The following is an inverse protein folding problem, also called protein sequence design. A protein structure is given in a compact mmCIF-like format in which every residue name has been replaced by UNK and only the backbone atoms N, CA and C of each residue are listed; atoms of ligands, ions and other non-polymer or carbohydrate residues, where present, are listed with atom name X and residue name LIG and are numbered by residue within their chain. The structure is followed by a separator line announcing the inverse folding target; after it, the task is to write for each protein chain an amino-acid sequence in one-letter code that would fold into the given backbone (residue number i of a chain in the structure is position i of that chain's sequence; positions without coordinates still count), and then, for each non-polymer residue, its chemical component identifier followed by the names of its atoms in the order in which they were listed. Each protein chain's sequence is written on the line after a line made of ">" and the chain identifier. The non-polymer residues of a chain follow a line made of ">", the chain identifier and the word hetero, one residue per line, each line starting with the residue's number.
data_IF_300860846875
#
_entry.id   IF_300860846875
#
_cell.length_a   1.000
_cell.length_b   1.000
_cell.length_c   1.000
_cell.angle_alpha   90.00
_cell.angle_beta   90.00
_cell.angle_gamma   90.00
#
_symmetry.space_group_name_H-M   'P 1'
#
loop_
_entity.id
_entity.type
_entity.pdbx_description
1 polymer ?
#
# COMPACT_ATOMS: atom_id res chain seq x y z
N UNK A 1 -12.51 -20.54 12.71
CA UNK A 1 -11.59 -19.35 13.30
C UNK A 1 -12.02 -19.10 14.59
N UNK A 2 -12.59 -18.47 14.87
CA UNK A 2 -13.06 -18.31 16.25
C UNK A 2 -13.22 -19.36 17.16
N UNK A 3 -13.86 -20.60 16.56
CA UNK A 3 -14.98 -21.27 17.65
C UNK A 3 -13.66 -22.05 18.35
N UNK A 4 -12.27 -22.33 17.80
CA UNK A 4 -10.86 -22.85 18.42
C UNK A 4 -10.13 -22.02 19.35
N UNK A 5 -10.53 -20.86 19.78
CA UNK A 5 -9.91 -19.87 20.02
C UNK A 5 -10.65 -19.59 21.31
N UNK A 6 -11.07 -20.33 22.60
CA UNK A 6 -11.74 -19.80 23.73
C UNK A 6 -10.20 -19.19 24.10
N UNK A 7 -10.77 -17.95 24.47
CA UNK A 7 -10.22 -17.01 25.40
C UNK A 7 -11.48 -16.70 26.60
N UNK A 8 -11.29 -17.47 27.57
CA UNK A 8 -11.99 -17.60 29.19
C UNK A 8 -12.29 -15.94 29.36
N UNK A 9 -12.25 -14.95 29.00
CA UNK A 9 -12.46 -13.02 28.90
C UNK A 9 -13.22 -12.48 27.79
N UNK A 10 -13.83 -13.40 26.69
CA UNK A 10 -13.95 -12.77 25.78
C UNK A 10 -15.18 -13.93 24.47
N UNK A 11 -15.98 -14.01 24.33
CA UNK A 11 -16.51 -14.61 23.57
C UNK A 11 -16.61 -13.94 22.02
N UNK A 12 -15.62 -13.66 21.08
CA UNK A 12 -15.57 -12.98 19.71
C UNK A 12 -16.17 -13.32 18.94
N UNK A 13 -17.19 -14.38 18.71
CA UNK A 13 -17.94 -15.10 17.86
C UNK A 13 -19.07 -14.50 18.13
N UNK A 14 -19.69 -14.22 19.56
CA UNK A 14 -21.06 -13.76 19.80
C UNK A 14 -20.89 -12.34 19.75
N UNK A 15 -19.37 -11.58 19.83
CA UNK A 15 -19.10 -9.69 19.77
C UNK A 15 -19.53 -10.00 18.21
N UNK A 16 -18.87 -10.71 17.29
CA UNK A 16 -18.85 -10.75 15.86
C UNK A 16 -20.38 -10.59 15.02
N UNK A 17 -21.20 -11.45 15.58
CA UNK A 17 -22.22 -11.91 15.21
C UNK A 17 -23.60 -10.84 15.90
N UNK A 18 -23.23 -10.21 16.59
CA UNK A 18 -24.04 -8.76 17.67
C UNK A 18 -23.76 -7.27 16.21
N UNK A 19 -22.06 -7.50 15.43
CA UNK A 19 -21.70 -6.22 15.18
C UNK A 19 -22.91 -5.68 13.57
N UNK A 20 -23.22 -4.40 13.13
CA UNK A 20 -23.64 -4.39 12.09
C UNK A 20 -22.57 -4.71 11.41
N UNK A 21 -23.38 -5.15 9.74
CA UNK A 21 -22.82 -5.34 8.39
C UNK A 21 -21.51 -4.31 8.07
N UNK A 22 -21.83 -2.73 8.50
CA UNK A 22 -20.89 -1.98 7.61
C UNK A 22 -20.12 -1.53 8.46
N UNK A 23 -19.84 -1.53 9.81
CA UNK A 23 -18.83 -2.42 10.75
C UNK A 23 -17.92 -3.25 9.73
N UNK A 24 -17.93 -3.76 9.29
CA UNK A 24 -17.32 -5.01 8.50
C UNK A 24 -16.37 -4.43 7.35
N UNK A 25 -16.31 -3.11 6.91
CA UNK A 25 -15.75 -2.82 5.48
C UNK A 25 -14.56 -2.10 6.29
N UNK A 26 -14.66 -1.71 7.38
CA UNK A 26 -13.26 -1.41 8.31
C UNK A 26 -12.18 -1.65 8.30
N UNK A 27 -10.88 -1.83 7.99
CA UNK A 27 -10.06 -2.43 8.09
C UNK A 27 -8.80 -2.70 9.33
N UNK A 28 -9.35 -1.51 9.91
CA UNK A 28 -8.90 -1.37 11.45
C UNK A 28 -9.80 -2.76 12.21
N UNK A 29 -11.14 -2.68 11.71
CA UNK A 29 -11.83 -3.56 13.02
C UNK A 29 -11.49 -5.33 12.35
N UNK A 30 -11.15 -5.30 11.03
CA UNK A 30 -10.64 -6.50 10.36
C UNK A 30 -9.17 -7.05 11.40
N UNK A 31 -8.36 -6.02 11.21
CA UNK A 31 -7.14 -6.18 11.85
C UNK A 31 -7.55 -6.33 13.26
N UNK A 32 -8.04 -5.52 13.97
CA UNK A 32 -8.00 -6.61 15.92
C UNK A 32 -8.50 -7.29 15.66
N UNK A 33 -9.88 -7.90 14.93
CA UNK A 33 -9.82 -9.51 15.25
C UNK A 33 -9.05 -10.44 15.23
N UNK A 34 -8.19 -9.91 13.83
CA UNK A 34 -7.67 -10.95 13.25
C UNK A 34 -5.81 -10.73 13.62
N UNK A 35 -5.61 -9.80 15.03
CA UNK A 35 -4.65 -9.67 16.10
C UNK A 35 -5.29 -10.47 17.30
N UNK A 36 -6.46 -11.17 17.68
CA UNK A 36 -7.46 -11.22 19.04
C UNK A 36 -6.90 -9.59 20.06
N UNK A 37 -7.53 -8.82 19.24
CA UNK A 37 -7.65 -7.65 20.27
C UNK A 37 -6.22 -6.76 20.76
N UNK A 38 -5.26 -7.30 20.27
CA UNK A 38 -3.93 -6.91 20.32
C UNK A 38 -3.09 -6.20 19.72
N UNK A 39 -2.44 -4.61 20.36
CA UNK A 39 -1.55 -4.40 19.24
C UNK A 39 -0.49 -5.46 18.82
N UNK A 40 0.05 -5.28 17.67
CA UNK A 40 1.74 -6.29 17.14
C UNK A 40 2.97 -5.76 17.17
N UNK A 41 2.78 -4.70 18.04
CA UNK A 41 4.30 -4.87 18.16
C UNK A 41 4.44 -4.58 19.64
N UNK A 42 3.39 -4.30 20.64
CA UNK A 42 3.32 -4.40 22.27
C UNK A 42 2.88 -5.66 22.53
N UNK A 43 2.22 -6.19 21.72
CA UNK A 43 0.81 -6.95 22.28
C UNK A 43 0.01 -6.55 23.48
N UNK A 44 0.01 -5.36 24.10
CA UNK A 44 -0.94 -4.79 24.68
C UNK A 44 -2.53 -4.70 24.35
N UNK A 45 -3.68 -5.29 25.48
CA UNK A 45 -4.99 -5.09 24.48
C UNK A 45 -5.19 -3.42 24.15
N UNK A 46 -5.69 -3.79 23.37
CA UNK A 46 -6.41 -2.71 22.06
C UNK A 46 -8.25 -1.99 22.68
N UNK A 47 -8.42 -0.68 22.78
CA UNK A 47 -9.75 -0.25 23.28
C UNK A 47 -10.38 -0.47 22.09
N UNK A 48 -11.44 -0.71 21.75
CA UNK A 48 -12.51 -1.08 20.82
C UNK A 48 -12.95 0.42 20.65
N UNK A 49 -13.54 0.34 21.82
CA UNK A 49 -14.16 2.05 21.74
C UNK A 49 -13.62 2.85 21.09
N UNK A 50 -12.27 2.96 21.41
CA UNK A 50 -11.44 3.95 20.86
C UNK A 50 -10.68 3.64 19.58
N UNK A 51 -10.93 2.47 18.84
CA UNK A 51 -10.57 2.20 17.42
C UNK A 51 -10.67 2.96 16.31
N UNK A 52 -11.22 4.04 16.59
CA UNK A 52 -11.35 4.87 15.04
C UNK A 52 -10.85 6.00 15.74
N UNK A 53 -10.07 6.10 17.11
CA UNK A 53 -9.35 7.34 17.20
C UNK A 53 -8.03 7.00 16.72
N UNK A 54 -7.46 8.40 15.75
CA UNK A 54 -6.11 8.30 14.84
C UNK A 54 -5.23 8.64 15.97
N UNK A 55 -5.40 9.68 16.75
CA UNK A 55 -4.04 9.67 17.96
C UNK A 55 -3.89 8.58 18.46
N UNK A 56 -4.61 7.02 18.85
CA UNK A 56 -4.49 6.20 19.31
C UNK A 56 -3.79 5.11 19.05
N UNK A 57 -4.61 4.69 17.92
CA UNK A 57 -3.87 3.46 17.03
C UNK A 57 -4.24 4.10 15.68
N UNK A 58 -2.77 3.37 14.46
CA UNK A 58 -2.84 3.52 13.39
C UNK A 58 -2.64 2.09 12.66
N UNK A 59 -2.63 1.87 11.40
CA UNK A 59 -2.52 1.06 10.75
C UNK A 59 -1.16 1.38 10.12
N UNK A 60 -0.36 0.11 10.37
CA UNK A 60 1.26 0.44 10.09
C UNK A 60 1.53 -0.26 9.04
N UNK A 61 2.46 -0.10 8.50
CA UNK A 61 2.60 -1.39 7.21
C UNK A 61 4.04 -1.80 7.37
N UNK A 62 3.75 -3.37 7.79
CA UNK A 62 5.22 -3.91 8.21
C UNK A 62 6.38 -3.83 7.32
N UNK A 63 6.22 -3.77 5.57
CA UNK A 63 7.08 -3.48 4.63
C UNK A 63 6.79 -1.55 4.47
N UNK A 64 7.96 -0.95 4.45
CA UNK A 64 7.31 0.57 4.21
C UNK A 64 6.43 1.13 3.05
N UNK A 65 5.63 1.92 3.32
CA UNK A 65 4.80 2.17 2.18
C UNK A 65 5.34 2.40 1.21
N UNK A 66 6.32 3.69 1.62
CA UNK A 66 7.31 4.45 1.06
C UNK A 66 8.06 3.87 0.07
N UNK A 67 8.38 2.41 0.50
CA UNK A 67 8.90 1.16 -0.74
C UNK A 67 8.55 0.10 -1.60
N UNK A 68 7.34 -0.09 -1.09
CA UNK A 68 6.33 -1.29 -1.87
C UNK A 68 5.12 -0.79 -2.03
N UNK A 69 4.45 0.39 -1.72
CA UNK A 69 3.10 0.76 -1.97
C UNK A 69 2.25 -0.47 -1.84
N UNK A 70 2.56 -1.78 -0.76
CA UNK A 70 1.92 -3.20 -0.66
C UNK A 70 0.72 -2.56 0.42
N UNK A 71 -0.28 -2.49 -0.27
CA UNK A 71 -1.84 -2.28 1.26
C UNK A 71 -2.43 -3.29 1.45
N UNK A 72 -1.53 -4.45 0.59
CA UNK A 72 -2.16 -5.76 1.19
C UNK A 72 -2.66 -6.19 2.86
N UNK A 73 -3.30 -7.22 3.28
CA UNK A 73 -3.63 -7.28 4.52
C UNK A 73 -2.96 -7.88 5.04
N UNK A 74 -2.04 -8.70 4.12
CA UNK A 74 -0.13 -9.47 4.49
C UNK A 74 0.60 -8.11 4.75
N UNK A 75 0.71 -6.89 4.42
CA UNK A 75 1.55 -5.90 4.94
C UNK A 75 0.94 -5.26 5.90
N UNK A 76 -0.32 -5.25 6.45
CA UNK A 76 -1.08 -4.33 7.37
C UNK A 76 -1.16 -4.58 8.58
N UNK A 77 -0.76 -3.86 9.82
CA UNK A 77 -1.02 -4.36 11.09
C UNK A 77 -1.65 -3.29 11.76
N UNK A 78 -2.34 -3.82 13.22
CA UNK A 78 -2.84 -2.59 13.78
C UNK A 78 -2.03 -1.89 14.96
N UNK A 79 -1.60 -0.83 15.24
CA UNK A 79 -0.71 -0.38 16.36
C UNK A 79 -1.16 0.48 16.83
N UNK A 80 -0.23 0.89 18.05
CA UNK A 80 -0.42 1.91 19.21
C UNK A 80 0.14 3.14 18.37
N UNK A 81 -0.39 4.12 17.97
CA UNK A 81 0.58 5.26 17.15
C UNK A 81 2.22 5.67 17.41
N UNK A 82 2.13 5.88 18.91
CA UNK A 82 3.51 5.77 19.35
C UNK A 82 4.55 4.88 18.46
N UNK A 83 3.84 3.51 18.23
CA UNK A 83 4.86 2.91 17.82
C UNK A 83 5.31 2.69 16.29
N UNK A 84 4.25 3.19 16.04
CA UNK A 84 4.01 3.28 14.51
C UNK A 84 5.40 4.85 14.01
N UNK A 85 4.84 5.45 14.95
CA UNK A 85 5.73 6.84 14.65
C UNK A 85 7.80 6.56 15.02
N UNK A 86 7.72 5.79 16.43
CA UNK A 86 9.16 5.07 16.45
C UNK A 86 9.74 4.14 15.02
N UNK A 87 8.72 3.33 14.54
CA UNK A 87 9.30 2.86 13.57
C UNK A 87 9.73 3.64 12.08
N UNK A 88 8.78 4.64 12.09
CA UNK A 88 8.75 5.00 10.43
C UNK A 88 8.96 4.26 9.18
N UNK A 89 9.93 4.90 8.39
CA UNK A 89 9.98 3.73 7.34
C UNK A 89 11.09 2.81 7.08
N UNK A 90 11.42 2.38 8.42
CA UNK A 90 12.39 1.59 8.87
C UNK A 90 11.63 -0.51 8.55
N UNK A 91 11.91 -1.15 9.05
CA UNK A 91 11.53 -2.19 9.05
C UNK A 91 11.52 -2.49 10.96
N UNK A 92 10.82 -3.26 11.20
CA UNK A 92 10.52 -3.93 12.71
C UNK A 92 11.71 -4.25 13.15
N UNK A 93 11.78 -3.02 14.82
CA UNK A 93 13.17 -3.71 15.50
C UNK A 93 13.79 -5.17 15.84
N UNK A 94 14.76 -5.76 15.71
CA UNK A 94 14.64 -7.25 16.29
C UNK A 94 14.12 -7.40 17.77
N UNK A 95 14.20 -6.29 18.50
CA UNK A 95 13.79 -6.37 20.07
C UNK A 95 12.54 -6.65 19.98
N UNK A 96 11.31 -6.00 19.13
CA UNK A 96 10.11 -6.29 18.80
C UNK A 96 9.86 -7.95 18.23
N UNK A 97 10.64 -8.01 17.18
CA UNK A 97 10.69 -9.21 16.68
C UNK A 97 10.93 -10.20 17.75
N UNK A 98 12.16 -10.23 19.06
CA UNK A 98 12.22 -11.78 19.65
C UNK A 98 10.94 -11.26 20.74
N UNK A 99 10.37 -9.85 21.29
CA UNK A 99 9.52 -10.28 22.43
C UNK A 99 8.09 -10.57 21.62
N UNK A 100 7.90 -10.28 20.70
CA UNK A 100 6.20 -10.87 20.26
C UNK A 100 6.47 -12.05 19.29
N UNK A 101 7.88 -13.08 19.09
CA UNK A 101 7.66 -13.72 17.95
C UNK A 101 6.66 -14.92 18.78
N UNK A 102 6.31 -14.88 19.73
CA UNK A 102 5.79 -16.13 20.64
C UNK A 102 4.18 -16.14 20.28
N UNK A 103 3.58 -14.34 20.37
CA UNK A 103 2.93 -14.07 19.96
C UNK A 103 2.26 -14.25 18.30
N UNK A 104 3.05 -13.83 17.84
CA UNK A 104 2.69 -13.90 16.55
C UNK A 104 2.72 -15.44 15.47
N UNK A 105 3.58 -16.55 16.32
CA UNK A 105 3.53 -17.76 15.88
C UNK A 105 2.09 -18.39 16.70
N UNK A 106 1.80 -18.21 17.68
CA UNK A 106 0.18 -18.42 18.18
C UNK A 106 -0.79 -17.53 16.86
N UNK A 107 -1.00 -16.61 16.32
CA UNK A 107 -1.89 -15.93 15.31
C UNK A 107 -1.45 -17.01 14.26
N UNK A 108 -0.45 -17.34 13.73
CA UNK A 108 -0.27 -18.33 12.52
C UNK A 108 -1.04 -19.41 12.80
N UNK A 109 -0.42 -20.23 13.67
CA UNK A 109 -1.11 -21.43 14.36
C UNK A 109 -2.68 -21.81 14.47
N UNK A 110 -3.44 -20.46 14.92
CA UNK A 110 -4.25 -20.16 14.80
C UNK A 110 -5.41 -20.27 13.53
N UNK A 111 -4.46 -19.64 12.53
CA UNK A 111 -4.79 -19.24 11.36
C UNK A 111 -5.51 -18.16 11.04
N UNK A 112 -4.95 -17.03 12.06
CA UNK A 112 -5.42 -15.58 12.05
C UNK A 112 -4.81 -14.48 10.94
N UNK A 113 -3.45 -14.96 11.10
CA UNK A 113 -2.63 -14.61 10.17
C UNK A 113 -2.04 -15.68 9.04
N UNK A 114 -1.98 -14.94 7.77
CA UNK A 114 -0.95 -15.76 6.64
C UNK A 114 0.75 -16.10 7.00
N UNK A 115 0.93 -17.19 6.62
CA UNK A 115 2.69 -17.44 6.64
C UNK A 115 3.37 -16.15 5.97
N UNK A 116 2.87 -15.75 4.94
CA UNK A 116 3.48 -14.73 4.35
C UNK A 116 3.31 -13.61 5.27
N UNK A 117 2.66 -13.14 5.74
CA UNK A 117 2.49 -12.48 7.01
C UNK A 117 3.11 -12.14 8.50
N UNK A 118 3.11 -13.95 8.69
CA UNK A 118 4.38 -14.47 9.77
C UNK A 118 6.13 -13.90 9.04
N UNK A 119 6.23 -14.34 7.94
CA UNK A 119 7.25 -14.28 7.31
C UNK A 119 7.87 -13.01 7.28
N UNK A 120 7.07 -11.70 6.85
CA UNK A 120 7.26 -10.10 6.38
C UNK A 120 7.60 -9.53 8.27
N UNK A 121 6.91 -9.74 9.04
CA UNK A 121 7.09 -9.74 10.51
C UNK A 121 8.54 -9.95 11.22
N UNK A 122 8.68 -11.45 11.32
CA UNK A 122 10.17 -12.10 11.68
C UNK A 122 11.38 -11.16 10.40
N UNK A 123 11.39 -10.67 9.10
CA UNK A 123 12.29 -10.57 8.31
C UNK A 123 12.83 -9.28 9.10
N UNK A 124 14.38 -9.12 9.28
CA UNK A 124 15.51 -8.53 9.78
C UNK A 124 16.04 -8.00 8.72
N UNK A 125 16.35 -8.54 7.37
CA UNK A 125 17.22 -8.08 6.38
C UNK A 125 16.49 -6.96 5.95
N UNK A 126 16.86 -5.97 5.35
CA UNK A 126 16.06 -4.57 4.78
C UNK A 126 15.58 -5.38 3.27
N UNK A 127 14.57 -4.95 2.06
CA UNK A 127 14.14 -5.49 1.14
C UNK A 127 15.41 -5.21 -0.18
N UNK A 128 15.61 -6.29 -0.76
CA UNK A 128 16.70 -6.43 -2.00
C UNK A 128 16.50 -5.45 -3.31
N UNK A 129 17.08 -5.08 -3.81
CA UNK A 129 17.00 -4.37 -5.00
C UNK A 129 15.62 -5.23 -6.00
N UNK A 130 15.99 -6.82 -5.82
CA UNK A 130 15.08 -8.00 -6.70
C UNK A 130 13.84 -7.83 -6.37
N UNK A 131 13.53 -7.36 -5.31
CA UNK A 131 12.26 -7.65 -4.20
C UNK A 131 11.58 -6.11 -5.02
N UNK A 132 12.27 -5.14 -4.40
CA UNK A 132 11.83 -3.82 -4.59
C UNK A 132 11.26 -3.51 -6.20
N UNK A 133 11.83 -4.21 -7.29
CA UNK A 133 12.07 -4.32 -8.65
C UNK A 133 10.34 -5.20 -8.55
N UNK A 134 10.26 -5.79 -7.94
CA UNK A 134 9.05 -6.91 -8.09
C UNK A 134 7.87 -6.33 -7.77
N UNK A 135 8.28 -5.36 -6.66
CA UNK A 135 7.29 -4.53 -6.16
C UNK A 135 7.05 -3.67 -7.02
N UNK A 136 7.72 -2.87 -7.62
CA UNK A 136 7.39 -2.04 -8.92
C UNK A 136 6.92 -2.53 -10.09
N UNK A 137 7.04 -3.76 -10.36
CA UNK A 137 6.58 -4.50 -11.49
C UNK A 137 5.24 -4.66 -10.85
N UNK A 138 4.92 -5.06 -9.54
CA UNK A 138 3.63 -5.56 -9.49
C UNK A 138 2.48 -4.52 -9.55
N UNK A 139 3.42 -2.99 -9.26
CA UNK A 139 1.94 -1.59 -9.23
C UNK A 139 1.96 -2.04 -10.71
N UNK A 140 2.83 -1.59 -11.50
CA UNK A 140 2.50 -1.53 -13.17
C UNK A 140 1.62 -2.85 -13.54
N UNK A 141 1.80 -4.13 -13.47
CA UNK A 141 1.05 -5.24 -13.91
C UNK A 141 -0.15 -6.16 -13.24
N UNK A 142 -0.41 -5.52 -11.83
CA UNK A 142 -1.27 -5.87 -11.15
C UNK A 142 -2.59 -5.70 -11.68
N UNK A 143 -3.04 -6.36 -12.55
CA UNK A 143 -4.49 -6.48 -13.10
C UNK A 143 -5.57 -7.32 -12.79
N UNK A 144 -6.67 -6.87 -12.35
CA UNK A 144 -7.69 -8.23 -12.24
C UNK A 144 -8.34 -9.09 -13.29
N UNK A 145 -8.67 -10.28 -13.14
CA UNK A 145 -8.60 -11.16 -14.47
C UNK A 145 -9.58 -10.35 -15.62
N UNK A 146 -10.50 -9.38 -15.25
CA UNK A 146 -11.31 -8.82 -16.49
C UNK A 146 -10.52 -7.43 -16.81
N UNK A 147 -9.13 -7.04 -16.48
CA UNK A 147 -8.59 -5.96 -16.87
C UNK A 147 -7.52 -6.76 -17.80
N UNK A 148 -6.92 -7.76 -17.47
CA UNK A 148 -6.35 -8.80 -18.68
C UNK A 148 -6.70 -9.09 -20.06
N UNK A 149 -7.88 -9.50 -20.15
CA UNK A 149 -8.73 -9.65 -20.98
C UNK A 149 -8.84 -8.20 -21.96
N UNK A 150 -8.88 -6.97 -21.12
CA UNK A 150 -9.26 -5.91 -21.88
C UNK A 150 -7.98 -5.63 -22.37
N UNK A 151 -6.26 -5.39 -21.69
CA UNK A 151 -5.48 -5.53 -21.87
C UNK A 151 -4.96 -6.19 -23.35
N UNK A 152 -5.22 -7.86 -22.94
CA UNK A 152 -5.23 -8.48 -24.58
C UNK A 152 -5.74 -7.84 -25.72
N UNK A 153 -7.38 -7.42 -25.67
CA UNK A 153 -7.72 -7.15 -26.49
C UNK A 153 -7.24 -5.79 -27.18
N UNK A 154 -7.48 -4.82 -26.34
CA UNK A 154 -6.03 -3.27 -27.49
C UNK A 154 -4.85 -3.88 -27.69
N UNK A 155 -4.20 -4.34 -26.55
CA UNK A 155 -2.76 -5.17 -27.72
C UNK A 155 -2.71 -5.38 -29.38
N UNK A 156 -4.10 -5.89 -29.15
CA UNK A 156 -4.71 -6.86 -30.28
C UNK A 156 -4.97 -5.80 -31.77
N UNK A 157 -5.85 -4.96 -30.54
CA UNK A 157 -6.35 -3.83 -31.84
C UNK A 157 -5.11 -2.69 -31.81
N UNK A 158 -4.20 -2.96 -31.71
CA UNK A 158 -3.22 -1.47 -31.14
C UNK A 158 -1.57 -1.97 -31.13
N UNK A 159 -1.27 -3.32 -31.66
CA UNK A 159 -0.01 -3.87 -31.96
C UNK A 159 1.39 -2.82 -31.51
N UNK A 160 1.24 -1.81 -32.20
CA UNK A 160 2.10 -0.80 -32.42
C UNK A 160 1.93 0.51 -30.28
N UNK A 161 0.82 0.31 -30.10
CA UNK A 161 0.90 0.91 -29.04
C UNK A 161 0.81 0.50 -27.57
N UNK A 162 1.46 0.84 -26.87
CA UNK A 162 1.73 0.51 -25.34
C UNK A 162 0.74 0.81 -24.12
N UNK A 163 0.06 -0.54 -24.02
CA UNK A 163 -0.70 -0.36 -22.94
C UNK A 163 -0.58 -0.77 -21.57
N UNK A 164 -0.89 0.10 -20.56
CA UNK A 164 -0.53 0.20 -19.09
C UNK A 164 -1.42 0.64 -18.52
N UNK A 165 -1.56 -0.77 -17.45
CA UNK A 165 -2.40 -0.49 -16.03
C UNK A 165 -1.88 0.15 -15.29
N UNK A 166 -2.71 1.38 -14.60
CA UNK A 166 -2.83 2.18 -13.33
C UNK A 166 -3.54 2.02 -12.37
N UNK A 167 -2.99 2.21 -11.18
CA UNK A 167 -4.05 1.40 -10.11
C UNK A 167 -4.59 3.10 -9.74
N UNK A 168 -5.49 3.05 -9.29
CA UNK A 168 -6.46 4.38 -8.90
C UNK A 168 -5.61 5.07 -7.55
N UNK A 169 -5.15 4.30 -6.84
CA UNK A 169 -4.30 5.09 -5.65
C UNK A 169 -3.33 5.54 -6.12
N UNK A 170 -2.35 5.05 -7.29
CA UNK A 170 -1.50 5.40 -7.42
C UNK A 170 -1.48 6.84 -8.24
N UNK A 171 -3.22 7.62 -9.01
CA UNK A 171 -3.70 8.62 -9.48
C UNK A 171 -4.05 9.64 -8.64
N UNK A 172 -4.64 9.33 -7.05
CA UNK A 172 -4.97 9.26 -6.12
C UNK A 172 -3.68 10.19 -5.43
N UNK A 173 -2.41 9.31 -5.26
CA UNK A 173 -0.89 9.82 -4.72
C UNK A 173 -0.85 11.43 -5.46
N UNK A 174 -0.53 11.22 -6.91
CA UNK A 174 -0.46 12.16 -7.36
C UNK A 174 -1.49 13.44 -7.48
N UNK A 175 -2.63 12.84 -7.41
CA UNK A 175 -3.35 14.58 -7.20
C UNK A 175 -3.55 15.04 -5.93
N UNK A 176 -2.71 14.71 -4.75
CA UNK A 176 -2.60 14.67 -3.19
C UNK A 176 -1.23 15.39 -3.19
N UNK A 177 -0.46 15.75 -4.40
CA UNK A 177 0.83 15.75 -4.58
C UNK A 177 0.48 18.10 -4.17
N UNK A 178 1.41 18.20 -3.46
CA UNK A 178 1.08 19.96 -2.78
C UNK A 178 1.17 21.06 -4.14
N UNK A 179 1.75 20.15 -5.12
CA UNK A 179 1.96 21.33 -6.80
C UNK A 179 1.22 20.64 -7.36
N UNK A 180 0.04 19.96 -7.64
CA UNK A 180 -0.92 19.29 -8.67
C UNK A 180 -2.22 19.64 -7.99
N UNK A 181 -2.59 20.51 -6.89
CA UNK A 181 -4.22 20.47 -6.37
C UNK A 181 -4.48 20.76 -7.58
N UNK A 182 -5.84 19.47 -7.16
CA UNK A 182 -6.90 19.13 -8.69
C UNK A 182 -8.18 19.14 -7.77
N UNK A 183 -8.80 20.27 -7.58
CA UNK A 183 -9.65 20.58 -6.77
C UNK A 183 -11.20 19.58 -7.49
N UNK A 184 -11.88 18.64 -7.09
CA UNK A 184 -13.40 18.30 -7.59
C UNK A 184 -14.32 18.67 -7.01
N UNK A 185 -15.05 19.36 -8.30
CA UNK A 185 -16.18 20.41 -7.77
C UNK A 185 -17.72 19.08 -8.23
N UNK A 186 -17.59 18.22 -7.61
CA UNK A 186 -18.67 17.21 -8.37
C UNK A 186 -20.25 17.28 -8.65
N UNK A 187 -20.42 18.74 -8.01
CA UNK A 187 -21.92 19.23 -8.36
C UNK A 187 -22.05 20.46 -9.73
N UNK A 188 -20.97 20.72 -9.71
CA UNK A 188 -20.85 21.77 -10.76
C UNK A 188 -21.02 21.25 -12.50
N UNK A 189 -19.95 19.89 -12.52
CA UNK A 189 -20.26 18.97 -13.83
C UNK A 189 -19.47 17.69 -13.78
N UNK A 190 -19.34 16.89 -15.25
CA UNK A 190 -18.92 15.29 -15.12
C UNK A 190 -17.04 15.97 -15.71
N UNK A 191 -16.94 17.15 -15.73
CA UNK A 191 -15.49 16.87 -16.32
C UNK A 191 -14.51 16.39 -15.38
N UNK A 192 -14.77 15.80 -13.88
CA UNK A 192 -13.79 15.38 -13.24
C UNK A 192 -13.47 13.76 -13.82
N UNK A 193 -14.52 13.50 -14.52
CA UNK A 193 -14.17 11.94 -15.38
C UNK A 193 -13.21 11.88 -16.65
N UNK A 194 -13.34 13.15 -17.20
CA UNK A 194 -11.89 13.70 -18.15
C UNK A 194 -10.77 13.65 -17.46
N UNK A 195 -10.46 14.87 -16.51
CA UNK A 195 -9.93 14.65 -15.96
C UNK A 195 -9.08 13.80 -15.24
N UNK A 196 -9.67 12.94 -14.49
CA UNK A 196 -9.02 11.36 -13.85
C UNK A 196 -8.67 10.59 -15.36
N UNK A 197 -9.40 10.83 -16.34
CA UNK A 197 -8.82 9.84 -17.54
C UNK A 197 -7.15 10.57 -18.08
N UNK A 198 -7.38 11.73 -18.07
CA UNK A 198 -6.37 12.15 -18.39
C UNK A 198 -5.05 11.89 -17.50
N UNK A 199 -5.03 12.20 -15.70
CA UNK A 199 -4.28 11.56 -15.39
C UNK A 199 -4.09 10.24 -15.01
N UNK A 200 -4.71 9.34 -15.51
CA UNK A 200 -4.24 7.86 -15.45
C UNK A 200 -3.32 7.87 -16.71
N UNK A 201 -3.40 8.74 -17.57
CA UNK A 201 -2.37 8.85 -18.86
C UNK A 201 -1.20 9.12 -18.61
N UNK A 202 -0.96 10.06 -17.96
CA UNK A 202 0.17 10.89 -16.96
C UNK A 202 0.83 10.16 -16.27
N UNK A 203 -0.17 9.61 -14.98
CA UNK A 203 1.03 8.22 -14.67
C UNK A 203 0.95 7.44 -14.85
N UNK A 204 0.65 7.01 -16.38
CA UNK A 204 1.20 5.89 -16.80
C UNK A 204 1.65 6.17 -17.00
N UNK A 205 2.24 7.40 -18.18
CA UNK A 205 3.60 7.20 -18.84
C UNK A 205 4.46 7.71 -17.87
N UNK A 206 4.35 8.31 -16.96
CA UNK A 206 5.20 8.72 -16.19
C UNK A 206 6.32 7.19 -15.42
N UNK A 207 5.05 6.28 -14.83
CA UNK A 207 5.68 5.12 -14.31
C UNK A 207 6.07 4.29 -15.63
N UNK A 208 5.57 4.19 -16.73
CA UNK A 208 5.87 3.27 -18.03
C UNK A 208 7.47 4.23 -18.10
N UNK A 209 7.67 5.00 -18.32
CA UNK A 209 9.11 5.82 -18.77
C UNK A 209 9.96 5.78 -17.81
N UNK A 210 9.54 5.62 -16.66
CA UNK A 210 10.47 5.75 -15.63
C UNK A 210 11.08 4.02 -14.64
N UNK A 211 10.09 3.31 -14.67
CA UNK A 211 10.22 1.58 -14.25
C UNK A 211 9.90 0.98 -15.62
N UNK A 212 9.60 1.36 -16.51
CA UNK A 212 9.37 0.30 -17.78
C UNK A 212 10.37 -0.92 -18.49
N UNK A 213 11.62 -0.71 -18.65
CA UNK A 213 11.81 -1.83 -19.14
C UNK A 213 13.08 -2.43 -18.08
N UNK A 214 13.32 -2.09 -17.22
CA UNK A 214 13.86 -2.47 -16.48
C UNK A 214 14.04 -2.04 -14.69
N UNK A 215 13.19 -2.18 -13.65
CA UNK A 215 13.15 -1.58 -12.38
C UNK A 215 14.55 -1.74 -11.52
N UNK A 216 15.03 -2.76 -12.10
CA UNK A 216 15.92 -3.24 -11.25
C UNK A 216 16.90 -2.57 -11.95
N UNK A 217 17.69 -1.94 -13.12
CA UNK A 217 18.74 -1.54 -13.53
C UNK A 217 18.87 0.28 -13.09
N UNK A 218 16.94 0.44 -13.03
CA UNK A 218 16.91 2.11 -12.37
C UNK A 218 17.43 1.99 -11.06
N UNK A 219 17.26 0.85 -10.03
CA UNK A 219 17.56 0.81 -8.69
C UNK A 219 19.41 0.89 -8.31
N UNK A 220 19.70 0.11 -9.27
CA UNK A 220 20.96 0.14 -9.23
C UNK A 220 21.91 1.34 -9.26
N UNK A 221 21.33 1.70 -10.75
CA UNK A 221 22.01 3.38 -10.57
C UNK A 221 21.55 4.32 -9.85
N UNK A 222 20.43 4.47 -8.91
CA UNK A 222 19.93 5.31 -7.75
C UNK A 222 20.06 4.77 -6.65
N UNK A 223 21.08 4.27 -6.29
CA UNK A 223 21.19 3.36 -5.43
C UNK A 223 21.62 4.60 -3.87
N UNK A 224 22.15 5.34 -4.16
CA UNK A 224 21.78 6.56 -3.30
C UNK A 224 20.76 7.84 -2.68
N UNK A 225 19.82 7.00 -4.12
CA UNK A 225 18.33 8.20 -3.94
C UNK A 225 17.23 7.21 -2.54
N UNK A 226 17.11 7.78 -2.01
CA UNK A 226 15.92 7.47 -1.17
C UNK A 226 14.89 6.60 -2.37
N UNK A 227 14.55 5.39 -2.97
CA UNK A 227 13.66 5.59 -3.56
C UNK A 227 12.45 5.70 -2.94
N UNK A 228 11.62 6.22 -2.75
CA UNK A 228 10.08 6.74 -2.66
C UNK A 228 9.21 6.59 -4.12
N UNK A 229 8.12 5.41 -3.96
CA UNK A 229 7.48 5.42 -5.15
C UNK A 229 6.69 6.90 -5.06
N UNK A 230 6.14 7.56 -4.09
CA UNK A 230 5.77 8.95 -3.66
C UNK A 230 6.17 9.93 -4.44
N UNK A 231 7.67 9.91 -4.04
CA UNK A 231 8.39 11.05 -4.83
C UNK A 231 8.84 10.99 -6.60
N UNK A 232 7.93 9.57 -7.02
CA UNK A 232 8.94 9.58 -7.82
C UNK A 232 8.18 10.73 -9.26
N UNK A 233 7.42 11.57 -9.00
CA UNK A 233 7.12 12.39 -9.75
C UNK A 233 7.91 14.01 -9.41
N UNK A 234 8.83 13.87 -8.55
CA UNK A 234 9.20 15.27 -8.08
C UNK A 234 10.71 15.43 -8.96
N UNK A 235 10.63 14.78 -10.21
CA UNK A 235 11.77 14.64 -10.56
C UNK A 235 11.66 15.00 -11.77
N UNK A 236 12.42 15.55 -13.10
CA UNK A 236 12.04 15.79 -14.17
C UNK A 236 12.09 14.59 -14.96
N UNK A 237 11.20 14.29 -16.08
CA UNK A 237 11.52 12.64 -16.82
C UNK A 237 11.54 13.35 -18.29
N UNK A 238 12.56 13.08 -18.63
CA UNK A 238 13.02 12.85 -20.17
C UNK A 238 13.07 11.46 -21.00
N UNK A 239 12.38 11.89 -22.30
CA UNK A 239 12.56 10.96 -23.36
C UNK A 239 12.91 11.69 -24.63
N UNK A 240 13.78 11.16 -25.29
CA UNK A 240 14.20 11.68 -26.34
C UNK A 240 15.20 12.87 -26.42
N UNK A 241 15.45 13.18 -25.26
CA UNK A 241 16.36 14.56 -24.71
C UNK A 241 15.02 15.59 -24.41
N UNK A 242 13.63 15.14 -25.11
CA UNK A 242 12.49 16.06 -24.32
C UNK A 242 11.89 16.02 -22.98
N UNK A 243 12.25 17.12 -22.03
CA UNK A 243 11.26 16.75 -21.09
C UNK A 243 9.75 16.66 -21.50
N UNK A 244 9.32 15.49 -21.36
CA UNK A 244 7.96 15.02 -20.89
C UNK A 244 7.53 15.60 -19.92
N UNK A 245 7.71 15.50 -18.73
CA UNK A 245 7.44 15.95 -17.39
C UNK A 245 8.53 17.09 -16.45
N UNK A 246 8.05 17.70 -16.16
CA UNK A 246 8.78 19.08 -15.25
C UNK A 246 8.73 19.06 -13.90
N UNK A 247 9.28 18.98 -12.58
CA UNK A 247 9.27 18.88 -11.82
C UNK A 247 9.10 20.55 -11.40
N UNK A 248 7.82 21.00 -9.92
CA UNK A 248 7.94 21.82 -9.44
C UNK A 248 7.44 23.33 -10.57
N UNK A 249 7.02 23.07 -11.59
CA UNK A 249 6.34 24.63 -12.14
C UNK A 249 5.09 24.09 -12.29
N UNK A 250 3.91 24.72 -11.45
CA UNK A 250 2.77 24.82 -11.07
C UNK A 250 1.78 24.39 -12.31
N UNK A 251 1.75 22.92 -12.51
CA UNK A 251 0.59 22.20 -12.91
C UNK A 251 0.69 22.20 -14.43
N UNK A 252 1.48 23.01 -14.79
CA UNK A 252 1.57 22.89 -16.94
C UNK A 252 1.94 21.91 -16.97
N UNK A 253 1.31 20.91 -17.46
CA UNK A 253 1.25 20.09 -18.16
C UNK A 253 1.45 20.12 -20.11
N UNK A 254 2.82 20.25 -20.18
CA UNK A 254 3.14 20.65 -21.99
C UNK A 254 3.06 19.23 -22.64
#
# INVERSE_FOLDING_TARGET
>A
MYESCKDESKDWKKELEQRPEDDFHSIKLYLYYTQMGRCMYSGEPIDLSRLSDANVYDRDHIYPQSKTKDDSLDNLVLVKRELNAKKSNGMISSEIQKDRHGFWKELLNKGFISQEKYYRLMRKDSLTDEELASFINRQLVEARQSSKIVIGLFNRMYPDSKVAYVKANLVSDFKNMDNVKITKVRSLNDYHHAKDAYLNIVVGNVYFEKFTNNPLQWLKKNRNAEYSLNQMFNYDLIKNDKVIWKRGNNGTLR
#
